data_IF_890672138468
#
_entry.id   IF_890672138468
#
_cell.length_a   1.000
_cell.length_b   1.000
_cell.length_c   1.000
_cell.angle_alpha   90.00
_cell.angle_beta   90.00
_cell.angle_gamma   90.00
#
_symmetry.space_group_name_H-M   'P 1'
#
loop_
_entity.id
_entity.type
_entity.pdbx_description
1 polymer ?
#
# COMPACT_ATOMS: atom_id res chain seq x y z
N UNK A 1 -31.72 -0.32 5.59
CA UNK A 1 -31.27 -1.68 5.88
C UNK A 1 -30.18 -1.59 5.47
N UNK A 2 -28.92 -2.07 6.44
CA UNK A 2 -27.60 -1.83 6.08
C UNK A 2 -27.54 -2.99 5.80
N UNK A 3 -26.08 -3.30 4.30
CA UNK A 3 -25.62 -4.62 3.72
C UNK A 3 -24.37 -4.50 4.01
N UNK A 4 -24.02 -5.62 5.13
CA UNK A 4 -22.48 -5.82 5.47
C UNK A 4 -21.47 -7.06 4.59
N UNK A 5 -22.82 -7.18 3.40
CA UNK A 5 -22.11 -8.37 2.47
C UNK A 5 -21.02 -7.25 1.38
N UNK A 6 -20.08 -8.14 1.36
CA UNK A 6 -18.44 -7.33 0.34
C UNK A 6 -19.43 -7.83 -0.92
N UNK A 7 -19.59 -6.65 -2.35
CA UNK A 7 -19.93 -7.06 -3.58
C UNK A 7 -19.11 -7.92 -4.52
N UNK A 8 -19.80 -8.86 -4.95
CA UNK A 8 -18.67 -9.86 -5.92
C UNK A 8 -17.39 -9.67 -6.23
N UNK A 9 -17.46 -8.39 -6.61
CA UNK A 9 -16.18 -7.66 -7.28
C UNK A 9 -15.06 -7.53 -6.07
N UNK A 10 -15.18 -7.56 -4.53
CA UNK A 10 -13.86 -6.78 -3.85
C UNK A 10 -13.81 -8.42 -3.28
N UNK A 11 -14.97 -9.24 -3.41
CA UNK A 11 -14.62 -11.27 -2.93
C UNK A 11 -13.53 -11.31 -3.77
N UNK A 12 -13.56 -11.45 -5.17
CA UNK A 12 -12.58 -11.68 -6.25
C UNK A 12 -11.38 -11.35 -5.85
N UNK A 13 -11.36 -9.56 -5.26
CA UNK A 13 -9.70 -9.13 -5.29
C UNK A 13 -9.24 -9.41 -3.84
N UNK A 14 -10.34 -9.45 -2.76
CA UNK A 14 -9.64 -10.06 -1.80
C UNK A 14 -9.14 -11.37 -1.63
N UNK A 15 -9.75 -12.30 -2.37
CA UNK A 15 -9.07 -13.85 -2.92
C UNK A 15 -7.84 -13.48 -3.04
N UNK A 16 -7.60 -13.38 -4.52
CA UNK A 16 -6.20 -12.86 -5.02
C UNK A 16 -5.51 -12.12 -4.07
N UNK A 17 -5.66 -11.31 -2.89
CA UNK A 17 -4.64 -10.83 -2.33
C UNK A 17 -4.28 -11.40 -1.38
N UNK A 18 -5.20 -12.53 -0.53
CA UNK A 18 -4.71 -13.51 0.07
C UNK A 18 -4.01 -14.24 -0.36
N UNK A 19 -4.22 -14.79 -1.57
CA UNK A 19 -3.10 -15.97 -2.17
C UNK A 19 -2.15 -15.30 -2.19
N UNK A 20 -2.02 -13.74 -2.83
CA UNK A 20 -0.49 -12.98 -2.69
C UNK A 20 0.47 -13.30 -1.39
N UNK A 21 -0.50 -12.70 -0.07
CA UNK A 21 -0.13 -12.92 0.72
C UNK A 21 0.15 -14.01 1.63
N UNK A 22 -0.58 -14.91 1.24
CA UNK A 22 0.11 -16.70 1.78
C UNK A 22 0.70 -17.33 0.67
N UNK A 23 1.36 -16.97 -0.60
CA UNK A 23 2.19 -17.24 -1.44
C UNK A 23 3.73 -17.05 -1.18
N UNK A 24 3.60 -15.57 -0.66
CA UNK A 24 4.59 -14.44 -0.89
C UNK A 24 5.27 -13.94 0.38
N UNK A 25 4.59 -13.69 1.31
CA UNK A 25 5.10 -12.47 2.67
C UNK A 25 5.00 -13.84 3.86
N UNK A 26 3.74 -14.34 3.81
CA UNK A 26 3.89 -15.26 5.33
C UNK A 26 4.89 -16.46 4.84
N UNK A 27 5.40 -16.81 3.80
CA UNK A 27 6.34 -17.89 3.70
C UNK A 27 8.13 -17.35 4.05
N UNK A 28 8.21 -16.04 3.87
CA UNK A 28 9.35 -15.76 4.02
C UNK A 28 9.22 -14.73 5.66
N UNK A 29 8.21 -14.22 6.32
CA UNK A 29 8.10 -13.32 7.53
C UNK A 29 9.35 -14.13 8.60
N UNK A 30 9.20 -14.94 8.69
CA UNK A 30 9.96 -15.43 9.66
C UNK A 30 11.59 -15.21 9.47
N UNK A 31 11.83 -15.51 8.17
CA UNK A 31 13.05 -15.71 7.68
C UNK A 31 13.46 -13.77 7.99
N UNK A 32 12.81 -12.89 7.58
CA UNK A 32 13.17 -11.69 7.90
C UNK A 32 13.10 -11.20 8.84
N UNK A 33 12.06 -11.55 9.95
CA UNK A 33 11.91 -11.50 11.39
C UNK A 33 13.09 -11.57 12.07
N UNK A 34 13.84 -12.68 11.44
CA UNK A 34 15.15 -12.81 12.54
C UNK A 34 16.39 -12.18 11.83
N UNK A 35 16.19 -11.28 10.43
CA UNK A 35 17.40 -10.79 9.93
C UNK A 35 17.07 -9.36 10.77
N UNK A 36 16.17 -8.93 11.12
CA UNK A 36 16.06 -7.83 12.07
C UNK A 36 15.99 -6.66 10.54
N UNK A 37 17.42 -6.18 10.65
CA UNK A 37 18.44 -5.18 10.14
C UNK A 37 19.10 -5.64 8.95
N UNK A 38 18.12 -5.88 7.55
CA UNK A 38 18.84 -5.98 6.44
C UNK A 38 18.97 -5.51 5.59
N UNK A 39 19.13 -6.15 4.55
CA UNK A 39 18.28 -5.41 3.12
C UNK A 39 16.79 -5.90 2.81
N UNK A 40 16.21 -5.13 2.12
CA UNK A 40 15.01 -5.16 1.67
C UNK A 40 14.73 -6.52 1.08
N UNK A 41 13.87 -7.37 1.78
CA UNK A 41 13.74 -8.60 0.77
C UNK A 41 13.69 -8.44 -0.53
N UNK A 42 14.23 -9.13 -1.48
CA UNK A 42 14.45 -8.87 -2.75
C UNK A 42 13.00 -9.99 -3.75
N UNK A 43 12.41 -10.74 -3.27
CA UNK A 43 10.70 -11.36 -3.27
C UNK A 43 9.70 -9.91 -3.20
N UNK A 44 9.89 -8.91 -2.43
CA UNK A 44 9.22 -7.85 -2.45
C UNK A 44 9.28 -6.74 -3.33
N UNK A 45 10.45 -7.06 -4.43
CA UNK A 45 10.30 -5.90 -5.75
C UNK A 45 9.52 -6.97 -6.86
N UNK A 46 9.10 -7.75 -7.16
CA UNK A 46 8.00 -8.24 -8.08
C UNK A 46 6.63 -7.63 -7.61
N UNK A 47 6.67 -8.01 -6.34
CA UNK A 47 5.34 -7.37 -5.51
C UNK A 47 4.94 -6.18 -5.90
N UNK A 48 5.89 -4.91 -5.44
CA UNK A 48 6.18 -3.33 -5.68
C UNK A 48 5.57 -3.29 -7.14
N UNK A 49 6.26 -3.93 -8.18
CA UNK A 49 6.12 -3.47 -9.68
C UNK A 49 4.98 -4.16 -10.11
N UNK A 50 3.92 -5.01 -9.60
CA UNK A 50 2.62 -5.24 -9.61
C UNK A 50 1.60 -4.10 -9.15
N UNK A 51 1.99 -3.78 -7.72
CA UNK A 51 1.41 -2.71 -7.01
C UNK A 51 1.75 -1.26 -7.90
N UNK A 52 2.75 -1.12 -8.43
CA UNK A 52 2.66 -0.07 -9.09
C UNK A 52 2.11 0.14 -10.68
N UNK A 53 1.70 -1.46 -11.22
CA UNK A 53 0.96 -1.52 -12.51
C UNK A 53 -0.44 -0.87 -12.20
N UNK A 54 -1.14 -1.92 -11.03
CA UNK A 54 -2.15 -1.65 -10.64
C UNK A 54 -2.46 -0.27 -10.40
N UNK A 55 -1.84 0.44 -9.65
CA UNK A 55 -2.05 1.91 -9.38
C UNK A 55 -2.41 2.74 -10.44
N UNK A 56 -1.24 2.34 -11.58
CA UNK A 56 -1.39 2.97 -12.81
C UNK A 56 -2.68 2.81 -13.97
N UNK A 57 -3.02 1.54 -13.26
CA UNK A 57 -4.41 0.86 -14.47
C UNK A 57 -5.55 2.07 -13.57
N UNK A 58 -5.23 1.89 -12.01
CA UNK A 58 -6.65 2.63 -11.52
C UNK A 58 -6.60 4.38 -11.52
N UNK A 59 -5.30 5.02 -11.58
CA UNK A 59 -4.95 5.73 -12.04
C UNK A 59 -5.64 6.46 -13.60
N UNK A 60 -5.75 5.57 -13.91
CA UNK A 60 -6.03 6.09 -15.41
C UNK A 60 -8.30 6.07 -15.08
N UNK A 61 -8.56 5.86 -14.15
CA UNK A 61 -9.98 5.47 -13.15
C UNK A 61 -10.41 7.04 -12.34
N UNK A 62 -10.59 8.18 -12.94
CA UNK A 62 -10.61 8.85 -12.72
C UNK A 62 -10.77 9.82 -11.01
N UNK A 63 -10.39 10.90 -10.71
CA UNK A 63 -10.89 12.53 -10.10
C UNK A 63 -12.86 11.68 -10.22
N UNK A 64 -13.05 10.97 -9.81
CA UNK A 64 -14.56 10.68 -10.61
C UNK A 64 -15.10 11.79 -9.50
N UNK A 65 -15.68 13.00 -9.92
CA UNK A 65 -17.15 13.73 -9.04
C UNK A 65 -17.71 13.02 -8.41
N UNK A 66 -17.90 13.87 -7.13
CA UNK A 66 -19.03 13.21 -6.57
C UNK A 66 -20.07 12.99 -6.83
N UNK A 67 -20.24 11.97 -6.75
CA UNK A 67 -22.04 11.41 -7.11
C UNK A 67 -22.86 11.19 -6.49
N UNK A 68 -23.73 11.78 -6.08
CA UNK A 68 -25.01 11.62 -4.83
C UNK A 68 -25.74 9.78 -4.69
N UNK A 69 -24.15 8.89 -4.42
CA UNK A 69 -24.71 7.24 -3.93
C UNK A 69 -23.56 6.77 -3.13
N UNK A 70 -23.65 6.16 -2.34
CA UNK A 70 -22.63 4.79 -1.57
C UNK A 70 -21.86 4.15 -2.75
N UNK A 71 -20.74 4.51 -2.90
CA UNK A 71 -19.60 3.88 -4.33
C UNK A 71 -18.86 2.81 -3.22
N UNK A 72 -18.91 1.70 -3.34
CA UNK A 72 -17.94 0.98 -2.69
C UNK A 72 -16.64 1.43 -3.91
N UNK A 73 -15.82 1.93 -3.74
CA UNK A 73 -14.88 2.60 -4.21
C UNK A 73 -12.77 2.37 -4.23
N UNK A 74 -12.65 2.62 -4.29
CA UNK A 74 -11.39 2.72 -4.68
C UNK A 74 -10.53 2.66 -2.81
N UNK A 75 -11.32 3.09 -2.33
CA UNK A 75 -11.09 3.05 -0.96
C UNK A 75 -11.46 1.73 0.01
N UNK A 76 -12.31 0.76 -0.55
CA UNK A 76 -12.95 -0.03 0.07
C UNK A 76 -12.20 -0.96 -0.75
N UNK A 77 -11.82 -1.27 -2.07
CA UNK A 77 -10.83 -2.13 -2.69
C UNK A 77 -9.55 -1.80 -1.37
N UNK A 78 -8.77 -0.66 -1.21
CA UNK A 78 -7.76 -0.44 -0.45
C UNK A 78 -7.69 -1.01 1.25
N UNK A 79 -8.19 -0.75 1.59
CA UNK A 79 -8.57 -1.42 3.06
C UNK A 79 -8.75 -3.05 2.37
N UNK A 80 -9.61 -3.85 2.27
CA UNK A 80 -9.84 -5.02 1.89
C UNK A 80 -8.45 -5.46 1.44
N UNK A 81 -7.43 -5.49 0.56
CA UNK A 81 -6.14 -5.31 -0.20
C UNK A 81 -5.42 -5.50 1.17
N UNK A 82 -4.98 -4.20 1.76
CA UNK A 82 -4.30 -3.64 2.84
C UNK A 82 -4.70 -4.94 3.91
N UNK A 83 -5.84 -5.29 4.69
CA UNK A 83 -6.09 -6.63 5.40
C UNK A 83 -5.28 -7.86 5.36
N UNK A 84 -5.96 -8.16 3.78
CA UNK A 84 -5.19 -9.85 3.31
C UNK A 84 -3.68 -9.75 3.00
N UNK A 85 -2.76 -8.78 2.83
CA UNK A 85 -1.40 -8.42 2.86
C UNK A 85 -0.70 -8.51 4.41
N UNK A 86 -1.64 -8.32 4.70
CA UNK A 86 -1.58 -7.40 6.63
C UNK A 86 -1.17 -8.97 7.37
N UNK A 87 -2.57 -10.06 6.95
CA UNK A 87 -2.72 -11.26 7.09
C UNK A 87 -1.31 -12.07 7.14
N UNK A 88 -0.79 -11.73 5.33
CA UNK A 88 0.52 -12.09 5.74
C UNK A 88 1.63 -11.97 6.25
N UNK A 89 1.64 -10.30 6.57
CA UNK A 89 2.86 -10.52 7.26
C UNK A 89 3.06 -8.85 6.80
N UNK A 90 2.75 -7.93 8.35
CA UNK A 90 2.52 -6.27 8.00
C UNK A 90 3.57 -5.37 8.22
N UNK A 91 4.82 -6.25 8.75
CA UNK A 91 6.27 -5.93 8.31
C UNK A 91 6.52 -6.20 6.81
N UNK A 92 6.37 -6.49 6.37
CA UNK A 92 6.84 -6.71 4.73
C UNK A 92 6.03 -6.17 4.02
N UNK A 93 4.36 -5.98 4.24
CA UNK A 93 3.58 -5.18 3.37
C UNK A 93 4.18 -3.94 3.49
N UNK A 94 4.39 -3.19 4.80
CA UNK A 94 5.26 -1.66 4.52
C UNK A 94 6.14 -1.60 4.17
N UNK A 95 7.06 -3.01 4.06
CA UNK A 95 8.82 -2.74 3.43
C UNK A 95 8.46 -2.93 1.95
N UNK A 96 7.60 -3.10 1.26
CA UNK A 96 7.21 -3.12 0.14
C UNK A 96 7.91 -1.57 -0.62
N UNK A 97 8.85 -1.93 -1.75
CA UNK A 97 9.33 -0.21 -2.14
C UNK A 97 7.94 0.70 -2.70
N UNK A 98 8.40 1.58 -3.04
CA UNK A 98 7.62 3.10 -3.46
C UNK A 98 6.33 2.88 -3.02
N UNK A 99 5.79 2.72 -2.16
CA UNK A 99 4.47 2.40 -2.04
C UNK A 99 3.70 3.42 -0.40
N UNK A 100 4.85 3.71 0.37
CA UNK A 100 4.65 4.40 1.56
C UNK A 100 4.04 5.78 1.63
N UNK A 101 4.68 5.99 3.36
CA UNK A 101 3.55 7.67 3.14
C UNK A 101 4.70 8.55 2.77
N UNK A 102 6.32 8.76 2.82
CA UNK A 102 7.16 9.28 1.87
C UNK A 102 6.82 9.68 0.42
N UNK A 103 6.44 8.86 -0.05
CA UNK A 103 6.10 8.61 -1.61
C UNK A 103 4.88 9.40 -2.05
N UNK A 104 3.97 9.39 -0.91
CA UNK A 104 2.58 9.47 -1.10
C UNK A 104 2.54 10.98 -0.60
N UNK A 105 3.46 11.73 -0.01
CA UNK A 105 3.52 13.23 0.27
C UNK A 105 4.22 13.69 -0.55
N UNK A 106 5.13 12.99 -1.46
CA UNK A 106 5.86 13.68 -3.16
C UNK A 106 4.81 13.83 -4.03
N UNK A 107 3.61 12.68 -4.02
CA UNK A 107 2.94 12.82 -5.11
C UNK A 107 1.57 13.34 -4.51
N UNK A 108 1.48 13.70 -3.45
CA UNK A 108 0.25 14.90 -3.09
C UNK A 108 0.78 16.33 -3.92
N UNK A 109 1.80 17.09 -2.77
CA UNK A 109 2.08 17.93 -2.61
C UNK A 109 3.70 18.66 -3.69
N UNK A 110 4.55 17.28 -4.36
CA UNK A 110 5.31 17.69 -4.96
C UNK A 110 5.10 18.57 -6.18
N UNK A 111 6.25 19.65 -6.82
CA UNK A 111 6.44 19.98 -8.08
C UNK A 111 5.95 19.05 -9.57
N UNK A 112 6.25 19.23 -11.19
CA UNK A 112 6.71 18.44 -11.67
C UNK A 112 8.07 17.82 -12.08
N UNK A 113 8.82 18.65 -11.10
CA UNK A 113 10.50 18.18 -11.13
C UNK A 113 10.72 17.26 -9.64
N UNK A 114 10.07 17.81 -8.79
CA UNK A 114 10.22 17.37 -7.59
C UNK A 114 9.50 15.86 -7.76
N UNK A 115 8.02 15.38 -8.48
CA UNK A 115 7.95 13.92 -8.84
C UNK A 115 8.51 12.84 -9.93
N UNK A 116 9.51 13.83 -10.58
CA UNK A 116 10.32 13.02 -11.51
C UNK A 116 10.96 12.76 -11.09
N UNK A 117 12.21 12.97 -10.21
CA UNK A 117 12.93 13.34 -9.27
C UNK A 117 13.21 12.05 -8.28
N UNK A 118 12.17 12.38 -7.51
CA UNK A 118 11.70 11.82 -6.37
C UNK A 118 10.60 11.12 -6.11
N UNK A 119 9.67 10.75 -7.18
CA UNK A 119 8.75 10.09 -6.65
C UNK A 119 9.42 8.30 -7.16
N UNK A 120 10.18 7.71 -7.70
CA UNK A 120 10.59 6.83 -7.93
C UNK A 120 11.25 5.97 -7.11
N UNK A 121 11.69 7.11 -5.69
CA UNK A 121 12.44 6.66 -5.37
C UNK A 121 12.00 5.78 -4.09
N UNK A 122 12.53 5.12 -3.10
CA UNK A 122 11.58 4.74 -1.67
C UNK A 122 12.10 5.51 -0.52
N UNK A 123 11.51 6.48 -0.52
CA UNK A 123 11.00 7.32 0.58
C UNK A 123 10.09 7.11 2.39
N UNK A 124 10.77 7.59 3.25
CA UNK A 124 10.34 7.59 4.49
C UNK A 124 9.89 8.88 4.99
N UNK A 125 9.31 8.86 5.81
CA UNK A 125 8.66 10.38 6.60
C UNK A 125 9.61 10.50 8.03
N UNK A 126 10.57 10.99 7.83
CA UNK A 126 11.04 11.37 9.31
C UNK A 126 9.94 12.93 10.03
N UNK A 127 8.97 12.26 10.55
CA UNK A 127 8.34 13.51 11.62
C UNK A 127 9.00 13.17 12.84
N UNK A 128 8.68 12.25 13.55
CA UNK A 128 8.80 11.74 15.14
C UNK A 128 10.88 12.08 15.35
N UNK A 129 10.59 12.93 16.72
CA UNK A 129 11.66 13.18 16.96
C UNK A 129 11.85 12.63 18.18
N UNK A 130 12.99 12.58 19.17
CA UNK A 130 12.98 12.09 20.38
C UNK A 130 11.86 12.38 21.61
N UNK A 131 12.10 14.05 21.46
CA UNK A 131 11.01 14.47 22.26
C UNK A 131 9.46 15.03 21.98
N UNK A 132 9.45 14.46 20.75
CA UNK A 132 7.96 14.89 19.83
C UNK A 132 7.91 13.87 19.27
N UNK A 133 6.00 13.18 19.38
CA UNK A 133 5.72 12.44 18.18
C UNK A 133 4.24 12.76 18.41
N UNK A 134 3.44 12.71 19.55
CA UNK A 134 2.02 13.07 19.60
C UNK A 134 1.86 14.26 19.01
N UNK A 135 2.86 15.47 19.42
CA UNK A 135 2.79 16.82 19.31
C UNK A 135 3.83 17.25 18.39
N UNK A 136 3.44 16.66 17.14
CA UNK A 136 4.62 17.21 16.25
C UNK A 136 4.61 18.32 15.78
N UNK A 137 3.60 19.08 15.72
CA UNK A 137 3.45 20.38 15.11
C UNK A 137 4.17 21.70 16.17
#
# INVERSE_FOLDING_TARGET
MINLELPKKLLGMQQMSHQLASGVFRPISRKYDRIEHGETPAELLPVAQMMAMARAQQGQGGKGGASEGVRNGANMQGVLGVEEMSWGDIGLMLSVPNGGLGNAAIMAVGTAEQKEQFGKLYCAMAITEPGAGSDSA
#
